data_IF_619283471166
#
_entry.id   IF_619283471166
#
_cell.length_a   1.000
_cell.length_b   1.000
_cell.length_c   1.000
_cell.angle_alpha   90.00
_cell.angle_beta   90.00
_cell.angle_gamma   90.00
#
_symmetry.space_group_name_H-M   'P 1'
#
loop_
_entity.id
_entity.type
_entity.pdbx_description
1 polymer ?
#
# COMPACT_ATOMS: atom_id res chain seq x y z
N UNK A 1 12.64 3.08 -52.11
CA UNK A 1 12.52 4.03 -51.12
C UNK A 1 12.29 2.73 -49.80
N UNK A 2 13.10 2.82 -49.08
CA UNK A 2 12.49 1.81 -47.90
C UNK A 2 13.99 1.81 -46.59
N UNK A 3 15.34 1.36 -47.43
CA UNK A 3 16.50 1.39 -46.64
C UNK A 3 16.68 2.09 -45.76
N UNK A 4 16.69 3.51 -45.72
CA UNK A 4 17.12 4.65 -45.38
C UNK A 4 16.19 5.14 -43.77
N UNK A 5 14.60 4.44 -43.72
CA UNK A 5 14.28 4.45 -43.01
C UNK A 5 14.43 3.24 -41.94
N UNK A 6 14.56 2.18 -42.55
CA UNK A 6 14.88 1.23 -41.88
C UNK A 6 16.82 1.01 -40.94
N UNK A 7 17.32 1.96 -41.16
CA UNK A 7 18.25 2.30 -40.46
C UNK A 7 18.56 3.29 -39.64
N UNK A 8 17.72 4.53 -39.87
CA UNK A 8 17.08 5.46 -38.56
C UNK A 8 16.49 4.40 -37.48
N UNK A 9 15.65 3.53 -37.78
CA UNK A 9 14.73 2.70 -37.04
C UNK A 9 15.69 2.16 -36.12
N UNK A 10 16.70 1.53 -37.04
CA UNK A 10 17.00 -0.02 -35.62
C UNK A 10 18.19 1.48 -35.19
N UNK A 11 19.20 2.31 -35.75
CA UNK A 11 19.75 3.49 -35.29
C UNK A 11 19.17 3.96 -33.47
N UNK A 12 17.24 3.69 -33.53
CA UNK A 12 16.81 4.64 -32.45
C UNK A 12 16.70 3.31 -31.34
N UNK A 13 16.11 2.22 -31.68
CA UNK A 13 16.44 1.09 -30.92
C UNK A 13 17.57 0.74 -30.08
N UNK A 14 18.69 0.65 -30.95
CA UNK A 14 19.92 0.71 -30.48
C UNK A 14 20.37 1.55 -29.58
N UNK A 15 19.67 3.03 -29.50
CA UNK A 15 19.95 3.84 -29.02
C UNK A 15 19.17 3.79 -27.30
N UNK A 16 17.95 3.43 -27.61
CA UNK A 16 16.88 2.84 -26.43
C UNK A 16 17.32 2.02 -25.77
N UNK A 17 18.43 1.10 -25.92
CA UNK A 17 18.72 -0.37 -25.76
C UNK A 17 19.76 0.34 -25.28
N UNK A 18 20.56 1.13 -25.48
CA UNK A 18 22.08 1.67 -24.12
C UNK A 18 21.31 2.52 -23.33
N UNK A 19 20.70 2.91 -23.47
CA UNK A 19 20.00 4.46 -22.13
C UNK A 19 18.69 3.52 -21.79
N UNK A 20 18.17 2.34 -21.51
CA UNK A 20 18.00 1.28 -20.57
C UNK A 20 18.31 0.65 -20.00
N UNK A 21 19.89 -0.25 -20.33
CA UNK A 21 20.88 -0.38 -19.84
C UNK A 21 21.50 0.38 -18.66
N UNK A 22 21.73 1.09 -19.10
CA UNK A 22 22.26 2.61 -17.89
C UNK A 22 21.17 3.03 -16.77
N UNK A 23 20.31 3.07 -17.31
CA UNK A 23 19.27 3.10 -16.11
C UNK A 23 18.79 1.91 -15.48
N UNK A 24 19.04 0.83 -15.96
CA UNK A 24 19.04 -0.05 -14.90
C UNK A 24 19.85 -0.26 -14.79
N UNK A 25 21.32 -0.60 -14.71
CA UNK A 25 22.21 -0.41 -13.69
C UNK A 25 22.48 0.56 -12.82
N UNK A 26 22.02 1.95 -13.08
CA UNK A 26 21.91 2.75 -12.05
C UNK A 26 20.78 2.21 -11.45
N UNK A 27 19.24 2.02 -11.28
CA UNK A 27 18.30 0.91 -10.59
C UNK A 27 18.76 0.17 -9.14
N UNK A 28 19.84 -0.94 -10.22
CA UNK A 28 20.56 -1.77 -9.44
C UNK A 28 21.56 -1.25 -8.16
N UNK A 29 21.73 0.13 -8.32
CA UNK A 29 22.45 0.91 -7.32
C UNK A 29 23.97 -0.39 -6.77
N UNK A 30 24.41 -1.19 -7.87
CA UNK A 30 25.47 -2.19 -7.62
C UNK A 30 24.99 -3.85 -7.21
N UNK A 31 23.68 -4.05 -7.45
CA UNK A 31 23.09 -5.12 -7.21
C UNK A 31 23.36 -6.17 -8.76
N UNK A 32 24.54 -6.47 -8.31
CA UNK A 32 25.26 -7.44 -9.82
C UNK A 32 24.39 -8.61 -10.25
N UNK A 33 23.10 -9.47 -8.99
CA UNK A 33 22.19 -9.84 -9.02
C UNK A 33 21.46 -9.79 -10.20
N UNK A 34 20.59 -7.99 -9.81
CA UNK A 34 19.69 -8.02 -10.50
C UNK A 34 20.19 -7.47 -11.59
N UNK A 35 21.17 -6.74 -12.22
CA UNK A 35 21.58 -6.53 -13.57
C UNK A 35 21.44 -8.02 -14.03
N UNK A 36 22.29 -9.08 -13.53
CA UNK A 36 22.70 -10.28 -14.29
C UNK A 36 21.09 -10.98 -14.53
N UNK A 37 19.97 -11.01 -13.66
CA UNK A 37 19.06 -11.31 -14.19
C UNK A 37 17.84 -10.92 -14.93
N UNK A 38 18.31 -9.19 -15.35
CA UNK A 38 17.73 -8.57 -16.22
C UNK A 38 18.29 -8.38 -17.40
N UNK A 39 19.57 -8.47 -17.72
CA UNK A 39 20.23 -8.02 -18.71
C UNK A 39 21.07 -9.33 -19.29
N UNK A 40 21.72 -10.49 -18.66
CA UNK A 40 22.06 -11.34 -19.20
C UNK A 40 21.59 -11.89 -20.05
N UNK A 41 22.18 -12.36 -20.98
CA UNK A 41 21.75 -12.67 -22.72
C UNK A 41 21.18 -11.61 -23.61
N UNK A 42 20.71 -10.57 -23.10
CA UNK A 42 19.40 -9.80 -24.13
C UNK A 42 20.43 -8.95 -24.83
N UNK A 43 20.35 -8.71 -26.10
CA UNK A 43 21.40 -7.78 -26.97
C UNK A 43 21.03 -6.60 -27.32
N UNK A 44 19.50 -6.80 -27.68
CA UNK A 44 18.53 -6.00 -28.71
C UNK A 44 17.52 -5.13 -27.94
N UNK A 45 16.66 -3.93 -28.18
CA UNK A 45 15.86 -3.23 -26.92
C UNK A 45 14.82 -4.02 -26.66
N UNK A 46 14.24 -4.87 -27.71
CA UNK A 46 12.71 -6.08 -27.13
C UNK A 46 13.49 -6.75 -26.00
N UNK A 47 14.03 -7.55 -26.48
CA UNK A 47 15.01 -8.68 -25.21
C UNK A 47 14.80 -7.79 -23.91
N UNK A 48 15.82 -6.42 -23.98
CA UNK A 48 15.58 -6.25 -22.40
C UNK A 48 14.32 -6.00 -22.23
N UNK A 49 13.11 -5.12 -22.78
CA UNK A 49 11.92 -5.10 -22.36
C UNK A 49 11.23 -6.32 -21.90
N UNK A 50 11.11 -7.73 -22.79
CA UNK A 50 10.72 -9.03 -22.34
C UNK A 50 11.27 -9.13 -20.78
N UNK A 51 12.66 -9.39 -20.75
CA UNK A 51 13.17 -9.54 -19.46
C UNK A 51 12.50 -8.88 -18.26
N UNK A 52 12.29 -7.44 -18.15
CA UNK A 52 11.65 -5.94 -17.44
C UNK A 52 10.24 -6.37 -17.64
N UNK A 53 9.73 -7.11 -18.51
CA UNK A 53 7.83 -7.90 -18.11
C UNK A 53 7.84 -9.10 -17.78
N UNK A 54 8.54 -10.31 -17.85
CA UNK A 54 9.09 -11.43 -17.22
C UNK A 54 9.37 -10.65 -15.60
N UNK A 55 10.40 -10.00 -15.10
CA UNK A 55 10.59 -9.54 -13.85
C UNK A 55 9.45 -9.08 -13.02
N UNK A 56 8.56 -8.28 -13.89
CA UNK A 56 7.40 -7.48 -13.49
C UNK A 56 6.54 -8.56 -13.00
N UNK A 57 5.95 -9.76 -13.75
CA UNK A 57 5.42 -10.67 -13.35
C UNK A 57 5.25 -11.18 -12.08
N UNK A 58 6.71 -11.63 -12.00
CA UNK A 58 7.35 -12.39 -11.06
C UNK A 58 7.13 -11.89 -9.46
N UNK A 59 7.57 -10.32 -9.74
CA UNK A 59 7.40 -9.54 -8.65
C UNK A 59 6.11 -9.42 -8.31
N UNK A 60 5.38 -8.91 -9.00
CA UNK A 60 3.59 -8.96 -8.84
C UNK A 60 3.09 -10.72 -7.97
N UNK A 61 3.43 -11.71 -8.96
CA UNK A 61 3.06 -12.97 -8.28
C UNK A 61 3.20 -13.11 -6.75
N UNK A 62 4.97 -12.98 -6.57
CA UNK A 62 5.55 -12.94 -5.42
C UNK A 62 4.53 -11.27 -4.13
N UNK A 63 4.51 -10.39 -4.89
CA UNK A 63 3.49 -9.70 -3.83
C UNK A 63 2.58 -10.14 -3.74
N UNK A 64 1.45 -10.58 -4.66
CA UNK A 64 -0.23 -11.18 -4.10
C UNK A 64 0.17 -12.45 -3.19
N UNK A 65 1.53 -13.00 -2.78
CA UNK A 65 1.66 -14.57 -2.09
C UNK A 65 1.94 -13.41 -0.86
N UNK A 66 2.72 -12.74 -0.69
CA UNK A 66 2.86 -12.27 0.30
C UNK A 66 1.97 -11.64 1.18
N UNK A 67 0.81 -10.93 0.58
CA UNK A 67 -0.26 -10.74 0.84
C UNK A 67 -1.69 -11.95 1.31
N UNK A 68 -1.45 -12.98 0.64
CA UNK A 68 -1.96 -14.21 1.10
C UNK A 68 -1.83 -14.78 2.60
N UNK A 69 -0.52 -14.70 2.71
CA UNK A 69 0.30 -14.64 3.69
C UNK A 69 0.35 -13.92 4.95
N UNK A 70 0.09 -12.64 4.43
CA UNK A 70 -0.09 -11.93 5.60
C UNK A 70 -1.22 -11.82 6.18
N UNK A 71 -2.43 -11.81 5.06
CA UNK A 71 -3.96 -12.30 5.66
C UNK A 71 -4.40 -13.73 6.83
N UNK A 72 -3.52 -14.32 6.41
CA UNK A 72 -3.94 -15.94 7.22
C UNK A 72 -3.06 -15.78 8.23
N UNK A 73 -1.14 -14.60 8.80
CA UNK A 73 -0.99 -14.01 9.60
C UNK A 73 -1.48 -13.16 10.70
N UNK A 74 -2.77 -12.13 10.24
CA UNK A 74 -3.42 -11.50 10.38
C UNK A 74 -4.90 -12.38 11.29
N UNK A 75 -5.26 -13.17 10.26
CA UNK A 75 -6.08 -13.39 10.89
C UNK A 75 -5.90 -14.71 12.36
N UNK A 76 -4.44 -15.33 12.13
CA UNK A 76 -4.02 -15.99 13.25
C UNK A 76 -4.11 -14.92 14.55
N UNK A 77 -3.90 -13.98 14.71
CA UNK A 77 -3.08 -12.62 15.23
C UNK A 77 -4.37 -12.17 15.92
N UNK A 78 -5.99 -12.47 14.89
CA UNK A 78 -7.14 -11.92 15.90
C UNK A 78 -7.39 -13.10 16.71
N UNK A 79 -7.89 -14.22 15.89
CA UNK A 79 -7.92 -15.51 17.11
C UNK A 79 -7.07 -15.74 18.07
N UNK A 80 -5.89 -15.71 18.59
CA UNK A 80 -4.97 -15.21 19.52
C UNK A 80 -5.80 -14.16 20.27
N UNK A 81 -5.53 -13.09 19.83
CA UNK A 81 -5.88 -11.67 20.60
C UNK A 81 -7.75 -11.83 21.24
N UNK A 82 -8.42 -12.46 20.26
CA UNK A 82 -9.84 -13.10 20.79
C UNK A 82 -9.99 -13.94 21.89
N UNK A 83 -8.89 -14.69 22.09
CA UNK A 83 -8.75 -15.94 22.84
C UNK A 83 -8.09 -15.11 24.55
N UNK A 84 -7.68 -14.48 24.08
CA UNK A 84 -7.17 -13.71 25.37
C UNK A 84 -8.15 -12.84 26.11
N UNK A 85 -8.75 -11.96 25.21
CA UNK A 85 -9.73 -11.50 25.89
C UNK A 85 -10.73 -12.20 26.24
N UNK A 86 -11.29 -13.50 25.68
CA UNK A 86 -12.12 -14.22 26.14
C UNK A 86 -11.83 -14.83 27.53
N UNK A 87 -10.58 -14.84 27.81
CA UNK A 87 -9.86 -15.08 29.18
C UNK A 87 -9.73 -14.61 30.18
N UNK A 88 -10.05 -12.90 29.59
CA UNK A 88 -9.89 -12.07 30.87
C UNK A 88 -11.69 -11.89 30.95
N UNK A 89 -12.10 -11.81 30.53
CA UNK A 89 -13.88 -12.23 30.92
C UNK A 89 -13.89 -13.08 31.72
N UNK A 90 -13.49 -14.52 31.48
CA UNK A 90 -13.51 -15.40 32.48
C UNK A 90 -13.22 -15.16 33.58
N UNK A 91 -11.84 -14.72 33.67
CA UNK A 91 -11.61 -13.75 34.93
C UNK A 91 -12.14 -12.85 35.99
N UNK A 92 -12.73 -12.05 34.72
CA UNK A 92 -13.33 -11.21 35.58
C UNK A 92 -14.91 -11.68 36.38
N UNK A 93 -15.24 -12.55 35.03
CA UNK A 93 -16.78 -13.21 35.85
C UNK A 93 -16.39 -14.40 37.21
N UNK A 94 -15.46 -14.39 36.63
CA UNK A 94 -15.05 -15.35 38.13
C UNK A 94 -14.53 -14.76 39.75
N UNK A 95 -14.11 -13.49 39.40
CA UNK A 95 -13.52 -12.80 40.93
C UNK A 95 -15.34 -11.96 40.92
N UNK A 96 -15.63 -11.84 40.00
CA UNK A 96 -17.31 -11.41 40.64
C UNK A 96 -18.07 -12.20 41.70
N UNK A 97 -18.30 -13.57 41.07
CA UNK A 97 -18.77 -14.46 41.94
C UNK A 97 -17.84 -14.91 43.02
N UNK A 98 -16.88 -14.78 43.07
CA UNK A 98 -15.94 -15.29 44.53
C UNK A 98 -15.89 -13.83 45.42
N UNK A 99 -16.49 -12.71 44.74
CA UNK A 99 -16.77 -11.96 45.64
C UNK A 99 -15.27 -11.36 45.92
N UNK A 100 -13.93 -11.68 45.18
CA UNK A 100 -12.57 -11.04 45.38
C UNK A 100 -12.19 -9.58 44.82
N UNK A 101 -12.37 -8.63 45.12
CA UNK A 101 -11.43 -7.44 44.06
C UNK A 101 -10.34 -7.75 43.47
N UNK A 102 -9.53 -8.67 44.25
CA UNK A 102 -7.99 -8.78 43.54
C UNK A 102 -7.60 -10.15 44.14
N UNK A 103 -6.65 -10.91 43.25
CA UNK A 103 -6.11 -12.38 43.24
C UNK A 103 -4.59 -11.83 43.26
N UNK A 104 -3.89 -12.53 43.67
CA UNK A 104 -2.52 -12.86 43.69
C UNK A 104 -1.74 -14.23 43.07
N UNK A 105 -1.02 -14.45 41.82
CA UNK A 105 -0.65 -15.69 41.32
C UNK A 105 1.48 -15.92 41.21
N UNK A 106 1.37 -16.42 41.13
CA UNK A 106 2.99 -16.12 40.85
C UNK A 106 3.44 -16.14 39.77
N UNK A 107 2.65 -16.37 38.85
CA UNK A 107 2.44 -15.04 37.47
C UNK A 107 2.11 -14.13 37.40
N UNK A 108 1.63 -13.46 38.19
CA UNK A 108 1.09 -11.93 38.22
C UNK A 108 -0.62 -11.57 38.88
N UNK A 109 -0.49 -10.68 39.32
CA UNK A 109 -2.17 -10.00 39.75
C UNK A 109 -3.03 -9.50 39.04
N UNK A 110 -4.30 -9.87 39.30
CA UNK A 110 -4.80 -9.49 38.93
C UNK A 110 -6.46 -8.93 39.46
N UNK A 111 -7.27 -7.48 39.43
CA UNK A 111 -7.82 -6.42 40.40
C UNK A 111 -8.88 -6.38 39.33
N UNK A 112 -10.15 -6.43 39.63
CA UNK A 112 -11.04 -6.17 39.03
C UNK A 112 -11.40 -4.34 39.30
N UNK A 113 -11.29 -3.80 38.62
CA UNK A 113 -11.88 -2.23 38.54
C UNK A 113 -12.59 -2.16 37.64
N UNK A 114 -13.62 -0.96 37.79
CA UNK A 114 -15.11 -0.18 37.35
C UNK A 114 -14.45 0.37 36.29
N UNK A 115 -14.67 0.04 34.99
CA UNK A 115 -14.63 0.60 33.83
C UNK A 115 -15.66 1.97 33.81
N UNK A 116 -15.46 3.14 33.64
CA UNK A 116 -16.11 4.28 33.26
C UNK A 116 -16.98 3.99 32.14
N UNK A 117 -18.34 4.84 32.42
CA UNK A 117 -19.26 4.20 31.12
C UNK A 117 -18.77 5.53 29.93
N UNK A 118 -18.83 5.07 28.80
CA UNK A 118 -18.11 5.66 27.74
C UNK A 118 -20.07 5.95 27.26
N UNK A 119 -19.77 7.29 26.81
CA UNK A 119 -20.50 8.14 25.86
C UNK A 119 -21.27 6.65 24.82
N UNK A 120 -22.20 6.22 24.77
CA UNK A 120 -22.23 5.69 22.88
C UNK A 120 -23.48 7.30 22.61
N UNK A 121 -22.83 7.01 21.24
CA UNK A 121 -23.17 8.03 20.15
C UNK A 121 -24.69 7.09 19.44
N UNK A 122 -25.98 7.85 20.19
CA UNK A 122 -26.58 6.96 19.50
C UNK A 122 -27.63 7.58 17.86
N UNK A 123 -27.56 9.12 17.86
CA UNK A 123 -28.28 9.38 16.86
C UNK A 123 -27.30 11.09 17.08
N UNK A 124 -26.65 11.12 15.91
CA UNK A 124 -25.87 12.24 15.99
C UNK A 124 -26.22 13.58 15.53
N UNK A 125 -27.20 13.54 15.17
CA UNK A 125 -28.67 15.18 14.50
C UNK A 125 -28.91 15.46 15.96
N UNK A 126 -28.95 14.65 17.45
CA UNK A 126 -29.27 14.96 18.65
C UNK A 126 -28.31 15.43 19.22
N UNK A 127 -27.35 15.34 18.98
CA UNK A 127 -26.33 16.20 19.93
C UNK A 127 -25.55 17.36 19.44
N UNK A 128 -25.32 18.29 20.79
CA UNK A 128 -25.66 19.91 20.76
C UNK A 128 -23.98 19.68 19.42
N UNK A 129 -23.84 20.83 18.89
CA UNK A 129 -23.27 21.41 18.24
C UNK A 129 -21.27 21.49 18.97
N UNK A 130 -21.83 21.48 20.56
CA UNK A 130 -20.85 21.79 21.29
C UNK A 130 -19.98 20.44 21.48
N UNK A 131 -20.27 19.86 21.12
CA UNK A 131 -19.47 18.64 21.55
C UNK A 131 -18.89 17.64 19.78
N UNK A 132 -19.48 18.77 18.89
CA UNK A 132 -18.30 18.71 17.64
C UNK A 132 -17.62 19.46 17.31
N UNK A 133 -16.25 19.14 16.65
CA UNK A 133 -15.28 19.92 16.58
C UNK A 133 -15.27 20.42 14.93
N UNK A 134 -15.76 21.89 14.98
CA UNK A 134 -15.78 22.15 13.05
C UNK A 134 -14.35 21.69 12.63
N UNK A 135 -14.93 21.07 11.42
CA UNK A 135 -13.66 20.54 10.48
C UNK A 135 -13.51 21.32 9.56
N UNK A 136 -11.94 21.85 8.91
CA UNK A 136 -12.15 22.77 8.26
C UNK A 136 -12.65 22.25 6.93
N UNK A 137 -12.75 22.96 5.64
CA UNK A 137 -13.65 22.49 4.30
C UNK A 137 -12.48 21.62 3.41
N UNK A 138 -12.97 20.06 3.32
CA UNK A 138 -12.41 19.60 2.86
C UNK A 138 -12.41 20.11 1.12
N UNK A 139 -11.02 20.11 0.70
CA UNK A 139 -11.19 20.62 -0.82
C UNK A 139 -11.61 19.15 -1.33
N UNK A 140 -12.33 19.52 -2.07
CA UNK A 140 -12.49 18.77 -3.34
C UNK A 140 -11.22 18.74 -4.30
N UNK A 141 -11.06 17.45 -4.51
CA UNK A 141 -9.65 17.35 -5.61
C UNK A 141 -9.98 17.25 -6.77
N UNK A 142 -11.71 16.46 -7.04
CA UNK A 142 -12.00 16.54 -8.42
C UNK A 142 -12.67 17.72 -8.69
N UNK A 143 -13.49 18.09 -8.15
CA UNK A 143 -13.84 19.96 -8.82
C UNK A 143 -12.47 20.28 -8.61
N UNK A 144 -11.87 20.39 -8.08
CA UNK A 144 -10.48 21.11 -8.29
C UNK A 144 -9.95 21.04 -9.61
N UNK A 145 -9.57 19.93 -9.39
CA UNK A 145 -8.77 18.76 -11.18
C UNK A 145 -9.75 19.64 -12.48
N UNK A 146 -11.31 19.23 -12.16
CA UNK A 146 -11.97 19.24 -13.55
C UNK A 146 -11.97 20.91 -13.25
N UNK A 147 -12.33 21.96 -12.62
CA UNK A 147 -11.86 23.21 -12.73
C UNK A 147 -10.56 24.01 -13.66
N UNK A 148 -9.64 22.94 -13.09
CA UNK A 148 -8.52 23.90 -13.57
C UNK A 148 -8.32 22.76 -15.31
N UNK A 149 -9.07 21.95 -15.46
CA UNK A 149 -8.78 21.32 -16.81
C UNK A 149 -10.16 22.19 -17.84
N UNK A 150 -10.53 22.74 -17.09
CA UNK A 150 -11.81 23.81 -18.01
C UNK A 150 -10.99 24.69 -18.00
N UNK A 151 -9.88 25.75 -17.72
CA UNK A 151 -8.69 26.87 -17.96
C UNK A 151 -9.12 27.11 -16.92
N UNK A 152 -9.71 27.23 -15.80
CA UNK A 152 -9.88 28.08 -14.38
C UNK A 152 -8.67 28.06 -13.89
N UNK A 153 -8.26 29.33 -13.98
CA UNK A 153 -6.72 29.54 -12.71
C UNK A 153 -7.31 29.48 -11.54
N UNK A 154 -6.93 28.47 -10.62
CA UNK A 154 -7.65 28.64 -8.94
C UNK A 154 -5.98 28.79 -8.42
N UNK A 155 -5.88 29.55 -7.71
CA UNK A 155 -4.84 30.51 -6.69
C UNK A 155 -4.15 29.00 -5.85
N UNK A 156 -3.38 28.54 -5.82
CA UNK A 156 -2.89 27.81 -5.77
C UNK A 156 -2.47 26.23 -5.64
N UNK A 157 -3.39 26.15 -6.77
CA UNK A 157 -3.17 24.54 -7.54
C UNK A 157 -3.16 24.88 -9.49
N UNK A 158 -1.89 23.83 -9.60
CA UNK A 158 -1.61 23.60 -11.53
C UNK A 158 -2.32 22.45 -11.63
N UNK A 159 -2.40 22.05 -12.76
CA UNK A 159 -1.97 20.63 -13.56
C UNK A 159 -0.86 20.48 -13.00
N UNK A 160 -0.11 19.32 -12.71
CA UNK A 160 0.64 18.20 -13.68
C UNK A 160 1.08 18.61 -15.18
N UNK A 161 2.53 18.27 -15.70
CA UNK A 161 2.28 17.93 -17.11
C UNK A 161 1.90 16.99 -17.26
N UNK A 162 1.09 15.86 -16.48
CA UNK A 162 1.13 14.65 -16.96
C UNK A 162 1.98 13.27 -17.47
N UNK A 163 1.66 12.31 -17.06
CA UNK A 163 3.33 11.76 -17.61
C UNK A 163 2.41 10.25 -18.92
N UNK A 164 3.63 9.97 -19.17
CA UNK A 164 3.20 8.13 -19.78
C UNK A 164 3.51 7.36 -19.33
N UNK A 165 2.24 6.48 -19.15
CA UNK A 165 2.53 5.21 -18.73
C UNK A 165 2.71 4.12 -19.59
N UNK A 166 2.70 2.96 -19.12
CA UNK A 166 3.01 1.52 -20.28
C UNK A 166 1.26 0.90 -19.73
N UNK A 167 0.37 -0.14 -20.52
CA UNK A 167 -0.81 -0.82 -20.15
C UNK A 167 -0.06 -2.12 -20.72
N UNK A 168 0.20 -3.16 -19.49
CA UNK A 168 0.76 -4.31 -19.88
C UNK A 168 -0.86 -5.03 -20.22
N UNK A 169 -0.30 -5.98 -21.39
CA UNK A 169 -1.85 -7.10 -21.36
C UNK A 169 -1.48 -8.45 -21.38
N UNK A 170 -0.96 -9.42 -20.22
CA UNK A 170 -0.79 -10.56 -20.34
C UNK A 170 -2.16 -11.65 -21.46
N UNK A 171 -0.55 -13.02 -22.13
CA UNK A 171 -1.80 -13.60 -22.63
C UNK A 171 -2.01 -14.93 -21.96
#
# INVERSE_FOLDING_TARGET
>A
MNAHSDIAKVQRELDAAKVLREQIADLAQGDEDFIRDTLEGEADFEGIVRSLLAGIGEDEAMADGIDVYVKELAGRKDRLASRAKLKRSLICTALEIAGRKTIETDVGTVTLSAVKPKAIVIEEADIPAEFFKPQPPKLDQAALSAALRDGREVKGANLSNGGTTIRILRK
#
